data_IF_201796201089
#
_entry.id   IF_201796201089
#
_cell.length_a   1.000
_cell.length_b   1.000
_cell.length_c   1.000
_cell.angle_alpha   90.00
_cell.angle_beta   90.00
_cell.angle_gamma   90.00
#
_symmetry.space_group_name_H-M   'P 1'
#
loop_
_entity.id
_entity.type
_entity.pdbx_description
1 polymer ?
#
# COMPACT_ATOMS: atom_id res chain seq x y z
N UNK A 1 -26.95 18.66 -7.53
CA UNK A 1 -26.36 16.85 -7.32
C UNK A 1 -25.34 16.59 -6.15
N UNK A 2 -25.13 15.75 -5.47
CA UNK A 2 -23.79 15.68 -4.65
C UNK A 2 -22.87 14.59 -5.59
N UNK A 3 -21.62 15.11 -5.72
CA UNK A 3 -20.65 14.41 -6.34
C UNK A 3 -20.62 13.42 -6.47
N UNK A 4 -20.92 12.08 -6.43
CA UNK A 4 -20.52 10.92 -6.52
C UNK A 4 -19.09 10.79 -6.61
N UNK A 5 -18.48 10.21 -5.36
CA UNK A 5 -17.01 9.90 -5.71
C UNK A 5 -16.62 8.92 -6.84
N UNK A 6 -16.01 9.58 -7.45
CA UNK A 6 -15.67 8.43 -8.85
C UNK A 6 -14.80 7.48 -8.26
N UNK A 7 -15.12 6.42 -8.95
CA UNK A 7 -14.95 4.58 -8.21
C UNK A 7 -13.65 5.15 -8.77
N UNK A 8 -12.62 4.47 -7.28
CA UNK A 8 -11.07 4.84 -7.88
C UNK A 8 -10.91 3.92 -8.75
N UNK A 9 -10.00 4.49 -9.88
CA UNK A 9 -9.55 3.81 -11.02
C UNK A 9 -7.75 3.33 -10.24
N UNK A 10 -6.89 3.03 -11.75
CA UNK A 10 -5.79 1.99 -11.13
C UNK A 10 -5.08 3.47 -10.86
N UNK A 11 -5.00 4.48 -11.81
CA UNK A 11 -4.49 5.46 -11.50
C UNK A 11 -4.37 6.01 -9.94
N UNK A 12 -5.52 6.02 -9.37
CA UNK A 12 -5.85 6.54 -7.81
C UNK A 12 -4.93 5.63 -6.81
N UNK A 13 -5.15 4.32 -7.53
CA UNK A 13 -4.31 3.06 -6.27
C UNK A 13 -2.76 3.36 -6.29
N UNK A 14 -2.65 3.59 -8.08
CA UNK A 14 -1.24 3.99 -7.72
C UNK A 14 -0.51 5.31 -7.01
N UNK A 15 -1.52 6.34 -7.30
CA UNK A 15 -1.35 7.68 -6.45
C UNK A 15 -1.01 7.27 -5.04
N UNK A 16 -2.21 6.48 -4.75
CA UNK A 16 -2.47 6.37 -3.34
C UNK A 16 -1.25 5.54 -3.02
N UNK A 17 -0.74 4.92 -3.31
CA UNK A 17 0.54 3.67 -2.68
C UNK A 17 1.76 5.01 -3.04
N UNK A 18 2.15 5.84 -3.50
CA UNK A 18 3.49 7.05 -3.74
C UNK A 18 3.06 8.06 -2.54
N UNK A 19 1.90 8.38 -2.11
CA UNK A 19 1.36 9.47 -1.61
C UNK A 19 1.84 8.64 -0.05
N UNK A 20 1.17 7.09 -0.22
CA UNK A 20 1.35 6.64 1.04
C UNK A 20 2.88 6.25 1.73
N UNK A 21 3.73 6.06 0.51
CA UNK A 21 4.68 5.59 0.49
C UNK A 21 5.80 6.94 1.08
N UNK A 22 5.59 7.90 0.40
CA UNK A 22 6.15 8.88 1.09
C UNK A 22 5.73 9.52 2.36
N UNK A 23 4.50 9.32 2.77
CA UNK A 23 4.11 9.95 3.79
C UNK A 23 4.71 9.09 4.98
N UNK A 24 4.83 7.71 4.77
CA UNK A 24 5.16 6.68 6.03
C UNK A 24 6.80 7.24 6.04
N UNK A 25 7.58 7.49 4.70
CA UNK A 25 8.69 7.69 4.37
C UNK A 25 9.19 8.77 5.77
N UNK A 26 8.31 10.06 6.09
CA UNK A 26 8.30 11.31 6.60
C UNK A 26 8.00 10.42 8.02
N UNK A 27 7.01 9.73 8.71
CA UNK A 27 6.42 9.93 9.62
C UNK A 27 7.48 8.51 10.53
N UNK A 28 7.72 7.76 9.98
CA UNK A 28 8.53 6.28 10.20
C UNK A 28 8.69 6.46 11.57
N UNK A 29 9.50 7.44 11.84
CA UNK A 29 10.11 7.73 13.29
C UNK A 29 9.31 8.09 14.22
N UNK A 30 8.67 8.88 13.72
CA UNK A 30 7.53 9.33 14.78
C UNK A 30 6.30 8.31 14.81
N UNK A 31 6.30 7.72 14.11
CA UNK A 31 5.69 6.33 14.54
C UNK A 31 6.06 5.38 14.94
N UNK A 32 7.55 5.05 15.16
CA UNK A 32 8.31 4.21 16.21
C UNK A 32 8.70 4.74 17.51
N UNK A 33 8.56 6.06 17.68
CA UNK A 33 8.37 6.35 18.62
C UNK A 33 7.32 6.30 19.75
N UNK A 34 5.52 5.88 19.38
CA UNK A 34 4.70 5.93 19.62
C UNK A 34 4.09 4.59 20.45
N UNK A 35 5.22 3.52 20.36
CA UNK A 35 5.10 1.97 20.71
C UNK A 35 5.82 2.11 22.08
N UNK A 36 5.20 2.10 22.83
CA UNK A 36 6.36 2.99 24.30
C UNK A 36 5.79 1.27 25.86
N UNK A 37 5.12 0.48 25.65
CA UNK A 37 5.09 -0.25 26.87
C UNK A 37 4.63 -1.75 25.75
N UNK A 38 5.00 -2.90 26.61
CA UNK A 38 5.83 -3.09 27.49
C UNK A 38 7.48 -2.70 27.73
N UNK A 39 7.99 -2.84 26.04
CA UNK A 39 9.16 -3.05 25.37
C UNK A 39 8.98 -2.27 24.46
N UNK A 40 9.32 -1.18 24.31
CA UNK A 40 9.64 -0.62 22.33
C UNK A 40 10.61 -1.52 21.78
N UNK A 41 9.63 -2.15 20.54
CA UNK A 41 10.11 -3.11 19.93
C UNK A 41 10.61 -1.79 18.88
N UNK A 42 10.36 -0.07 18.64
CA UNK A 42 10.85 0.71 18.06
C UNK A 42 10.52 0.62 16.50
N UNK A 43 9.89 -0.27 15.86
CA UNK A 43 9.93 -0.72 14.62
C UNK A 43 8.55 -0.68 13.66
N UNK A 44 7.79 -0.36 14.09
CA UNK A 44 6.59 0.01 13.86
C UNK A 44 5.88 1.08 12.10
N UNK A 45 6.45 1.55 12.12
CA UNK A 45 7.07 2.91 11.02
C UNK A 45 8.03 2.18 10.25
N UNK A 46 9.04 1.66 10.60
CA UNK A 46 9.36 1.44 9.86
C UNK A 46 9.24 -0.19 8.86
N UNK A 47 8.39 -1.31 9.92
CA UNK A 47 7.59 -1.88 9.57
C UNK A 47 6.62 -1.72 8.28
N UNK A 48 6.07 -1.01 8.31
CA UNK A 48 5.00 -0.15 7.94
C UNK A 48 5.46 0.16 6.47
N UNK A 49 6.33 1.55 6.66
CA UNK A 49 7.05 2.16 5.24
C UNK A 49 7.26 0.70 3.89
N UNK A 50 8.76 -0.22 5.36
CA UNK A 50 8.77 -1.65 3.77
C UNK A 50 7.63 -1.79 3.30
N UNK A 51 6.45 -2.58 4.13
CA UNK A 51 5.23 -2.80 3.33
C UNK A 51 4.40 -2.40 2.18
N UNK A 52 4.82 -1.09 2.31
CA UNK A 52 3.67 -0.14 1.62
C UNK A 52 5.08 -0.12 0.28
N UNK A 53 6.21 -0.05 0.68
CA UNK A 53 7.27 0.00 -0.43
C UNK A 53 7.04 -1.02 -1.51
N UNK A 54 7.27 -2.27 -0.77
CA UNK A 54 6.74 -3.37 -1.49
C UNK A 54 5.42 -3.60 -2.42
N UNK A 55 4.24 -2.93 -1.33
CA UNK A 55 2.76 -2.62 -2.21
C UNK A 55 2.89 -2.14 -3.48
N UNK A 56 3.97 -0.96 -3.43
CA UNK A 56 4.01 0.41 -4.35
C UNK A 56 4.29 -0.18 -5.53
N UNK A 57 5.97 -1.40 -5.16
CA UNK A 57 6.35 -1.76 -6.66
C UNK A 57 6.13 -2.60 -6.96
N UNK A 58 5.47 -3.30 -6.32
CA UNK A 58 3.97 -4.51 -7.42
C UNK A 58 3.11 -3.24 -8.15
N UNK A 59 2.66 -2.49 -7.53
CA UNK A 59 1.33 -1.82 -8.76
C UNK A 59 2.67 -1.31 -9.59
N UNK A 60 3.79 -0.37 -9.64
CA UNK A 60 4.45 -0.06 -10.89
C UNK A 60 4.83 -1.35 -11.53
N UNK A 61 5.40 -2.43 -11.18
CA UNK A 61 5.48 -3.69 -11.90
C UNK A 61 4.10 -3.57 -13.02
N UNK A 62 2.82 -3.68 -12.55
CA UNK A 62 1.78 -4.04 -13.31
C UNK A 62 1.56 -2.65 -13.73
N UNK A 63 1.68 -1.59 -13.89
CA UNK A 63 1.85 -0.32 -14.66
C UNK A 63 2.37 -0.61 -15.89
N UNK A 64 4.12 -0.94 -15.41
CA UNK A 64 5.13 -0.86 -16.40
C UNK A 64 4.92 -1.95 -17.73
N UNK A 65 4.22 -3.41 -17.08
CA UNK A 65 3.83 -4.65 -17.74
C UNK A 65 2.73 -4.07 -19.07
N UNK A 66 1.83 -3.04 -18.92
CA UNK A 66 0.92 -2.26 -19.43
C UNK A 66 1.21 -1.13 -20.49
N UNK A 67 2.69 -0.57 -20.09
CA UNK A 67 3.00 0.60 -20.99
C UNK A 67 3.79 -0.07 -21.92
N UNK A 68 3.91 -0.88 -22.58
CA UNK A 68 4.34 -1.82 -23.34
C UNK A 68 3.06 -2.28 -24.35
N UNK A 69 1.99 -1.61 -24.02
CA UNK A 69 0.57 -1.47 -24.59
C UNK A 69 -0.05 -0.22 -24.94
N UNK A 70 -1.19 0.27 -25.19
CA UNK A 70 -2.12 1.25 -25.39
C UNK A 70 -2.87 1.33 -24.57
N UNK A 71 -3.14 0.15 -23.45
CA UNK A 71 -3.91 0.23 -22.13
C UNK A 71 -3.84 0.95 -20.69
N UNK A 72 -4.45 1.05 -19.92
CA UNK A 72 -3.96 0.96 -18.44
C UNK A 72 -4.76 -0.03 -17.82
N UNK A 73 -4.11 -0.77 -16.39
CA UNK A 73 -4.61 -1.65 -15.86
C UNK A 73 -6.01 -1.56 -15.26
N UNK A 74 -6.48 -2.34 -14.77
CA UNK A 74 -8.31 -2.24 -14.31
C UNK A 74 -7.83 -1.93 -13.19
N UNK A 75 -8.60 -1.13 -12.11
CA UNK A 75 -8.44 -0.79 -10.58
C UNK A 75 -8.36 -2.26 -9.81
N UNK A 76 -8.88 -3.59 -10.10
CA UNK A 76 -9.28 -4.33 -9.72
C UNK A 76 -7.57 -4.86 -9.52
N UNK A 77 -6.86 -4.71 -11.08
CA UNK A 77 -5.55 -5.53 -11.18
C UNK A 77 -4.35 -4.53 -10.61
N UNK A 78 -4.67 -3.48 -10.09
CA UNK A 78 -3.84 -2.28 -9.31
C UNK A 78 -3.84 -2.97 -7.53
N UNK A 79 -5.40 -3.08 -7.45
CA UNK A 79 -5.75 -3.61 -5.96
C UNK A 79 -5.70 -4.32 -5.61
N UNK A 80 -5.51 -5.71 -6.59
CA UNK A 80 -5.28 -6.85 -6.27
C UNK A 80 -3.43 -6.88 -6.20
N UNK A 81 -2.42 -5.83 -7.22
CA UNK A 81 -0.97 -6.28 -7.16
C UNK A 81 -0.56 -5.34 -5.82
N UNK A 82 -1.30 -4.30 -5.42
CA UNK A 82 -0.97 -3.57 -4.25
C UNK A 82 -1.14 -4.74 -2.82
N UNK A 83 -2.25 -5.13 -3.04
CA UNK A 83 -2.40 -6.47 -1.80
C UNK A 83 -1.25 -7.29 -1.84
N UNK A 84 -1.04 -7.80 -3.09
CA UNK A 84 0.07 -8.71 -3.03
C UNK A 84 1.12 -8.32 -3.10
N UNK A 85 1.66 -7.15 -3.15
CA UNK A 85 2.82 -6.80 -2.62
C UNK A 85 2.98 -6.70 -1.42
N UNK A 86 1.84 -5.96 -0.90
CA UNK A 86 1.70 -5.95 1.09
C UNK A 86 1.84 -7.38 1.33
N UNK A 87 1.27 -8.36 0.84
CA UNK A 87 1.63 -9.60 1.30
C UNK A 87 2.78 -9.95 1.32
N UNK A 88 3.48 -10.14 0.68
CA UNK A 88 4.73 -10.68 0.56
C UNK A 88 6.20 -9.73 0.71
N UNK A 89 5.89 -8.53 0.74
CA UNK A 89 6.82 -7.52 1.87
C UNK A 89 6.63 -7.41 3.00
N UNK A 90 5.68 -7.99 3.38
CA UNK A 90 5.00 -7.46 5.33
C UNK A 90 6.41 -7.98 6.12
N UNK A 91 6.36 -7.02 6.87
CA UNK A 91 7.19 -6.99 7.89
C UNK A 91 6.41 -6.98 8.84
N UNK A 92 7.10 -7.82 9.99
CA UNK A 92 6.43 -7.72 11.46
C UNK A 92 5.11 -7.97 11.91
N UNK A 93 4.57 -7.41 12.90
CA UNK A 93 2.76 -7.46 12.95
C UNK A 93 2.15 -6.30 12.52
N UNK A 94 2.78 -5.25 12.44
CA UNK A 94 1.94 -4.50 12.10
C UNK A 94 2.13 -3.99 10.43
N UNK A 95 2.86 -4.60 9.80
CA UNK A 95 3.05 -5.11 8.18
C UNK A 95 2.22 -6.06 8.01
N UNK A 96 2.01 -7.00 8.25
CA UNK A 96 1.24 -8.14 8.73
C UNK A 96 -0.44 -7.98 8.24
N UNK A 97 -0.73 -7.12 9.36
CA UNK A 97 -1.82 -6.47 9.41
C UNK A 97 -2.05 -5.60 8.63
N UNK A 98 -1.73 -4.41 7.77
CA UNK A 98 -1.35 -3.55 7.14
C UNK A 98 -1.87 -4.61 5.58
N UNK A 99 -1.09 -5.42 5.87
CA UNK A 99 -1.25 -6.49 4.34
C UNK A 99 -2.69 -7.67 4.07
N UNK A 100 -2.94 -7.34 5.65
CA UNK A 100 -4.62 -8.54 5.34
C UNK A 100 -5.61 -7.49 5.16
N UNK A 101 -5.26 -6.24 5.70
CA UNK A 101 -6.46 -5.17 5.63
C UNK A 101 -6.24 -4.80 3.64
N UNK A 102 -5.69 -4.46 3.07
CA UNK A 102 -5.46 -4.30 1.77
C UNK A 102 -6.34 -5.61 1.01
N UNK A 103 -5.33 -7.00 2.00
CA UNK A 103 -5.82 -8.05 0.81
C UNK A 103 -7.33 -8.25 1.10
N UNK A 104 -8.06 -7.74 2.21
CA UNK A 104 -9.68 -7.71 2.86
C UNK A 104 -10.22 -6.81 1.41
N UNK A 105 -9.76 -5.46 1.42
CA UNK A 105 -10.33 -4.09 0.26
C UNK A 105 -10.19 -5.20 -1.05
N UNK A 106 -9.12 -5.96 -1.41
CA UNK A 106 -8.90 -6.63 -2.88
C UNK A 106 -9.97 -7.33 -2.89
N UNK A 107 -10.60 -8.23 -1.91
CA UNK A 107 -11.37 -9.33 -2.10
C UNK A 107 -12.92 -8.73 -2.30
N UNK A 108 -13.17 -7.10 -2.21
CA UNK A 108 -14.56 -6.87 -2.61
C UNK A 108 -14.55 -6.01 -3.70
N UNK A 109 -13.87 -6.12 -4.80
CA UNK A 109 -13.34 -5.33 -5.77
C UNK A 109 -13.04 -6.35 -6.97
#
# INVERSE_FOLDING_TARGET
MPQTADEPDAVAVRSWCSLALEALGREREAIDAINVYPVADGDTGTNLYLTVESAAAAVEAVFAAHATGTSVPSAADAVRAMAHGALIGARGNSGTILAQLLRGMAGVL
#
